data_IF_611496856327
#
_entry.id   IF_611496856327
#
_cell.length_a   1.000
_cell.length_b   1.000
_cell.length_c   1.000
_cell.angle_alpha   90.00
_cell.angle_beta   90.00
_cell.angle_gamma   90.00
#
_symmetry.space_group_name_H-M   'P 1'
#
loop_
_entity.id
_entity.type
_entity.pdbx_description
1 polymer ?
#
# COMPACT_ATOMS: atom_id res chain seq x y z
N UNK A 1 27.54 -2.37 22.91
CA UNK A 1 26.99 -1.53 22.22
C UNK A 1 25.64 -1.45 22.63
N UNK A 2 24.89 -0.19 23.44
CA UNK A 2 23.74 0.24 23.65
C UNK A 2 22.97 0.11 22.33
N UNK A 3 21.69 -0.46 22.28
CA UNK A 3 20.40 -0.89 21.24
C UNK A 3 20.05 0.52 21.46
N UNK A 4 19.86 1.85 20.72
CA UNK A 4 19.89 3.12 20.25
C UNK A 4 18.01 2.59 20.14
N UNK A 5 17.19 2.29 21.26
CA UNK A 5 15.67 2.10 21.21
C UNK A 5 15.06 3.43 20.49
N UNK A 6 15.24 3.64 19.24
CA UNK A 6 14.43 4.23 18.42
C UNK A 6 13.18 4.54 19.22
N UNK A 7 12.38 5.59 19.91
CA UNK A 7 11.15 6.03 19.96
C UNK A 7 10.01 5.72 19.27
N UNK A 8 8.99 6.30 19.05
CA UNK A 8 7.83 6.78 18.77
C UNK A 8 7.88 7.67 18.76
N UNK A 9 7.88 9.00 17.38
CA UNK A 9 8.07 10.49 17.93
C UNK A 9 6.79 11.33 16.83
N UNK A 10 6.29 12.00 17.62
CA UNK A 10 5.65 12.77 16.76
C UNK A 10 5.39 12.94 15.19
N UNK A 11 6.51 13.01 14.94
CA UNK A 11 6.37 12.98 13.35
C UNK A 11 6.31 11.86 12.10
N UNK A 12 6.43 10.79 13.21
CA UNK A 12 5.77 9.43 12.48
C UNK A 12 4.27 9.21 12.02
N UNK A 13 3.71 10.08 13.60
CA UNK A 13 1.79 10.09 13.04
C UNK A 13 1.59 11.29 12.09
N UNK A 14 2.65 12.43 11.61
CA UNK A 14 2.32 13.18 10.93
C UNK A 14 2.73 13.03 9.52
N UNK A 15 3.63 12.06 9.33
CA UNK A 15 3.66 10.94 8.15
C UNK A 15 2.39 10.38 7.36
N UNK A 16 2.47 9.22 8.42
CA UNK A 16 0.79 8.60 8.56
C UNK A 16 -0.57 9.67 8.08
N UNK A 17 -0.76 10.79 8.53
CA UNK A 17 -1.72 12.00 8.53
C UNK A 17 -1.15 12.44 6.69
N UNK A 18 -0.28 12.94 6.53
CA UNK A 18 0.09 13.78 5.51
C UNK A 18 0.14 12.62 4.44
N UNK A 19 0.55 11.46 4.29
CA UNK A 19 0.23 10.90 2.96
C UNK A 19 -0.63 9.81 2.96
N UNK A 20 -1.27 9.87 3.96
CA UNK A 20 -2.87 9.39 3.90
C UNK A 20 -3.84 10.15 2.99
N UNK A 21 -3.28 11.47 3.56
CA UNK A 21 -4.41 12.33 2.73
C UNK A 21 -3.94 12.38 1.26
N UNK A 22 -2.19 12.58 0.70
CA UNK A 22 -2.03 12.11 -0.63
C UNK A 22 -2.24 10.92 -1.29
N UNK A 23 -2.58 10.00 -0.59
CA UNK A 23 -2.91 8.73 -0.97
C UNK A 23 -4.85 8.88 -1.12
N UNK A 24 -5.65 9.41 -0.23
CA UNK A 24 -6.81 9.63 -0.53
C UNK A 24 -7.44 10.16 -1.61
N UNK A 25 -6.22 11.37 -2.32
CA UNK A 25 -6.65 11.98 -3.16
C UNK A 25 -6.13 10.75 -4.53
N UNK A 26 -4.75 10.48 -4.60
CA UNK A 26 -4.29 9.43 -5.50
C UNK A 26 -5.69 8.16 -5.71
N UNK A 27 -6.01 7.70 -4.74
CA UNK A 27 -7.22 6.80 -4.74
C UNK A 27 -8.78 7.36 -5.02
N UNK A 28 -9.02 8.67 -5.12
CA UNK A 28 -10.03 9.44 -5.87
C UNK A 28 -10.01 9.51 -7.35
N UNK A 29 -8.54 9.49 -7.63
CA UNK A 29 -8.13 9.84 -8.92
C UNK A 29 -8.03 8.30 -9.48
N UNK A 30 -7.92 7.59 -9.14
CA UNK A 30 -7.69 6.37 -9.75
C UNK A 30 -8.73 5.63 -10.11
N UNK A 31 -10.31 5.65 -9.23
CA UNK A 31 -11.77 5.17 -8.92
C UNK A 31 -12.11 6.11 -10.36
N UNK A 32 -11.43 7.25 -10.30
CA UNK A 32 -12.75 8.34 -11.51
C UNK A 32 -11.35 7.88 -12.84
N UNK A 33 -10.64 7.71 -13.30
CA UNK A 33 -10.02 7.73 -14.44
C UNK A 33 -9.81 5.97 -14.66
N UNK A 34 -9.46 5.25 -14.35
CA UNK A 34 -9.22 3.92 -14.40
C UNK A 34 -10.51 2.85 -13.51
N UNK A 35 -11.80 2.89 -13.56
CA UNK A 35 -12.24 2.42 -13.05
C UNK A 35 -12.20 0.74 -13.51
N UNK A 36 -12.88 -0.20 -12.94
CA UNK A 36 -12.73 -1.60 -13.64
C UNK A 36 -14.66 -1.58 -13.55
N UNK A 37 -15.02 -2.21 -14.17
CA UNK A 37 -16.40 -1.76 -14.89
C UNK A 37 -17.03 -3.10 -13.87
N UNK A 38 -18.27 -2.89 -12.90
CA UNK A 38 -19.14 -3.86 -12.01
C UNK A 38 -18.44 -3.83 -10.66
N UNK A 39 -17.11 -3.48 -10.44
CA UNK A 39 -16.70 -3.41 -9.22
C UNK A 39 -16.72 -1.67 -8.45
N UNK A 40 -17.62 -1.89 -7.89
CA UNK A 40 -17.83 -0.56 -7.47
C UNK A 40 -16.64 0.38 -7.03
N UNK A 41 -16.23 1.49 -6.91
CA UNK A 41 -15.03 1.73 -6.49
C UNK A 41 -13.32 1.23 -6.75
N UNK A 42 -13.93 -0.01 -7.74
CA UNK A 42 -12.49 -0.72 -8.02
C UNK A 42 -11.50 0.02 -9.28
N UNK A 43 -10.56 0.43 -8.81
CA UNK A 43 -9.62 0.65 -10.24
C UNK A 43 -9.30 -0.55 -10.92
N UNK A 44 -8.33 -0.31 -11.84
CA UNK A 44 -7.28 -1.10 -12.92
C UNK A 44 -6.43 -0.62 -12.19
N UNK A 45 -5.78 0.86 -12.18
CA UNK A 45 -4.41 1.18 -11.64
C UNK A 45 -4.55 1.88 -10.39
N UNK A 46 -4.37 1.29 -9.16
CA UNK A 46 -4.14 1.70 -8.11
C UNK A 46 -2.88 2.65 -7.78
N UNK A 47 -2.67 4.05 -7.79
CA UNK A 47 -1.62 5.28 -7.80
C UNK A 47 -1.53 4.76 -6.21
N UNK A 48 -2.18 4.68 -5.71
CA UNK A 48 -1.77 4.72 -3.93
C UNK A 48 -1.25 3.61 -3.56
N UNK A 49 -1.40 2.45 -4.24
CA UNK A 49 -0.30 1.28 -4.05
C UNK A 49 0.63 1.43 -4.26
N UNK A 50 1.40 2.52 -5.22
CA UNK A 50 2.73 2.55 -5.38
C UNK A 50 3.53 3.68 -4.58
N UNK A 51 2.38 4.34 -3.82
CA UNK A 51 2.95 5.51 -2.96
C UNK A 51 3.23 4.49 -1.37
N UNK A 52 2.29 4.01 -0.98
CA UNK A 52 2.22 3.84 0.27
C UNK A 52 3.23 2.70 0.33
N UNK A 53 3.55 1.60 -0.83
CA UNK A 53 4.34 0.48 -0.37
C UNK A 53 5.38 1.25 -0.73
N UNK A 54 5.74 2.00 -1.24
CA UNK A 54 7.86 3.19 -0.90
C UNK A 54 7.39 3.93 0.44
N UNK A 55 6.62 4.24 0.82
CA UNK A 55 6.67 5.31 2.34
C UNK A 55 6.67 3.77 3.56
N UNK A 56 6.06 2.28 3.01
CA UNK A 56 5.84 1.91 4.17
C UNK A 56 7.37 1.01 4.34
N UNK A 57 8.65 0.88 3.15
CA UNK A 57 9.56 0.34 3.37
C UNK A 57 10.47 1.63 3.69
N UNK A 58 9.94 2.68 4.38
CA UNK A 58 11.12 3.82 4.37
C UNK A 58 10.70 4.12 5.81
N UNK A 59 9.20 3.99 6.17
CA UNK A 59 8.52 4.97 7.44
C UNK A 59 7.61 3.57 8.41
N UNK A 60 7.88 2.39 7.62
CA UNK A 60 7.37 1.17 8.50
C UNK A 60 5.99 0.89 8.55
N UNK A 61 5.49 0.89 9.24
CA UNK A 61 4.59 1.32 10.27
C UNK A 61 3.72 2.07 10.10
N UNK A 62 3.98 3.53 9.67
CA UNK A 62 3.42 4.75 9.86
C UNK A 62 3.10 5.02 7.74
N UNK A 63 4.20 4.32 7.21
CA UNK A 63 3.67 4.53 5.78
C UNK A 63 2.54 3.28 5.68
N UNK A 64 2.43 2.39 6.45
CA UNK A 64 1.06 1.36 6.01
C UNK A 64 0.28 1.74 6.52
N UNK A 65 -0.10 2.53 7.75
CA UNK A 65 -1.42 3.35 8.18
C UNK A 65 -1.78 5.02 7.32
N UNK A 66 -0.63 5.29 6.63
CA UNK A 66 -1.00 6.31 5.51
C UNK A 66 -1.72 5.36 3.98
N UNK A 67 -1.40 4.21 3.63
CA UNK A 67 -2.28 3.65 2.89
C UNK A 67 -3.82 3.43 3.13
N UNK A 68 -3.87 2.71 4.27
CA UNK A 68 -5.43 2.56 4.86
C UNK A 68 -5.99 3.87 5.30
N UNK A 69 -5.47 4.88 5.79
CA UNK A 69 -6.09 6.42 6.19
C UNK A 69 -6.61 6.41 4.57
N UNK A 70 -5.69 6.05 3.60
CA UNK A 70 -5.70 7.14 2.38
C UNK A 70 -6.97 6.48 1.34
N UNK A 71 -6.99 5.15 1.56
CA UNK A 71 -8.05 4.20 1.15
C UNK A 71 -9.37 4.38 1.55
N UNK A 72 -9.16 4.17 3.39
CA UNK A 72 -10.65 4.08 3.99
C UNK A 72 -11.44 6.02 3.76
N UNK A 73 -10.21 6.86 3.79
CA UNK A 73 -11.02 8.15 3.30
C UNK A 73 -11.34 8.68 2.09
N UNK A 74 -10.50 8.05 1.04
CA UNK A 74 -10.56 8.18 -0.59
C UNK A 74 -12.10 7.46 -0.76
N UNK A 75 -12.27 5.95 -0.17
CA UNK A 75 -12.91 5.59 -0.30
C UNK A 75 -14.36 5.14 0.02
N UNK A 76 -14.42 5.41 1.47
CA UNK A 76 -15.67 5.64 2.05
C UNK A 76 -16.46 6.48 1.95
N UNK A 77 -16.46 7.61 1.38
CA UNK A 77 -17.90 8.25 1.00
C UNK A 77 -18.04 8.35 -0.59
N UNK A 78 -17.39 7.56 -1.24
CA UNK A 78 -17.71 7.42 -2.32
C UNK A 78 -17.89 5.61 -3.36
N UNK A 79 -18.62 6.00 -4.35
CA UNK A 79 -19.08 4.76 -4.94
C UNK A 79 -19.73 3.62 -4.12
N UNK A 80 -21.02 3.87 -3.91
CA UNK A 80 -21.64 3.00 -3.66
C UNK A 80 -21.52 2.34 -2.41
N UNK A 81 -20.11 2.19 -1.52
CA UNK A 81 -19.51 1.54 -0.38
C UNK A 81 -19.76 2.47 0.65
N UNK A 82 -19.81 2.01 1.95
CA UNK A 82 -20.24 2.76 3.40
C UNK A 82 -18.58 2.89 3.73
N UNK A 83 -18.54 3.75 4.77
CA UNK A 83 -17.00 4.00 5.64
C UNK A 83 -17.29 2.62 6.80
N UNK A 84 -17.85 1.73 6.60
CA UNK A 84 -17.92 0.55 7.70
C UNK A 84 -18.04 -0.38 6.12
N UNK A 85 -17.61 -0.82 5.34
CA UNK A 85 -17.36 -1.96 4.31
C UNK A 85 -15.76 -1.24 4.36
N UNK A 86 -15.17 0.17 4.02
CA UNK A 86 -13.97 -0.04 3.70
C UNK A 86 -13.39 0.30 5.06
N UNK A 87 -13.54 0.41 6.31
CA UNK A 87 -12.94 0.08 7.56
C UNK A 87 -12.47 -0.79 7.14
N UNK A 88 -12.83 -2.15 6.92
CA UNK A 88 -12.62 -3.26 6.60
C UNK A 88 -11.62 -3.73 5.60
N UNK A 89 -11.97 -3.23 4.26
CA UNK A 89 -11.26 -3.09 3.03
C UNK A 89 -10.13 -2.80 3.10
N UNK A 90 -9.86 -1.08 3.65
CA UNK A 90 -8.77 -0.34 3.92
C UNK A 90 -7.92 -1.27 4.24
N UNK A 91 -7.95 -2.29 4.93
CA UNK A 91 -7.30 -3.04 5.55
C UNK A 91 -6.24 -3.69 4.69
N UNK A 92 -6.20 -4.18 4.11
CA UNK A 92 -5.75 -5.03 2.38
C UNK A 92 -5.07 -4.01 2.09
N UNK A 93 -4.78 -2.34 1.73
CA UNK A 93 -3.83 -1.63 1.70
C UNK A 93 -3.03 -1.60 2.97
N UNK A 94 -3.32 -1.58 4.14
CA UNK A 94 -2.17 -1.61 5.23
C UNK A 94 -1.50 -2.86 5.62
N UNK A 95 -1.94 -3.91 5.31
CA UNK A 95 -1.28 -5.07 5.36
C UNK A 95 -0.90 -5.71 4.44
N UNK A 96 -0.93 -5.03 3.01
CA UNK A 96 0.18 -5.71 1.64
C UNK A 96 0.99 -5.07 1.60
N UNK A 97 1.68 -3.82 2.25
CA UNK A 97 2.73 -2.89 2.03
C UNK A 97 3.50 -3.34 3.31
N UNK A 98 2.43 -4.23 4.15
CA UNK A 98 3.87 -4.63 5.81
C UNK A 98 4.38 -5.83 5.45
N UNK A 99 3.80 -6.90 4.61
CA UNK A 99 4.14 -8.04 4.33
C UNK A 99 5.14 -7.70 3.17
N UNK A 100 4.81 -7.09 2.42
CA UNK A 100 6.35 -6.58 1.97
C UNK A 100 7.58 -6.00 2.42
N UNK A 101 7.46 -5.41 3.22
CA UNK A 101 8.40 -4.71 4.45
C UNK A 101 8.84 -5.91 5.10
N UNK A 102 8.22 -6.73 5.54
CA UNK A 102 8.25 -8.07 5.74
C UNK A 102 9.11 -8.99 5.45
N UNK A 103 8.99 -9.11 4.18
CA UNK A 103 10.02 -10.18 3.46
C UNK A 103 11.26 -9.12 2.81
N UNK A 104 11.23 -7.66 2.50
CA UNK A 104 12.55 -6.90 2.91
C UNK A 104 13.48 -7.24 3.92
N UNK A 105 12.72 -7.18 5.19
CA UNK A 105 13.38 -7.27 6.07
C UNK A 105 13.80 -8.70 6.39
N UNK A 106 13.02 -9.91 6.35
CA UNK A 106 13.46 -11.02 6.22
C UNK A 106 15.06 -11.84 5.16
N UNK A 107 14.92 -10.83 4.19
CA UNK A 107 15.63 -11.20 2.91
C UNK A 107 16.57 -9.91 2.92
N UNK A 108 16.90 -9.39 4.08
CA UNK A 108 17.62 -8.02 4.18
C UNK A 108 17.82 -6.92 2.84
N UNK A 109 17.02 -7.25 2.01
CA UNK A 109 16.69 -6.59 0.64
C UNK A 109 17.07 -4.75 0.78
N UNK A 110 17.58 -4.39 0.34
CA UNK A 110 17.71 -2.85 0.57
C UNK A 110 16.75 -1.71 -0.49
N UNK A 111 15.94 -1.40 0.12
CA UNK A 111 14.92 -0.67 -0.69
C UNK A 111 15.66 0.22 -1.77
N UNK A 112 17.09 0.43 -1.97
CA UNK A 112 17.46 1.40 -2.62
C UNK A 112 17.58 0.18 -4.29
N UNK A 113 16.80 -0.84 -4.03
CA UNK A 113 16.68 -1.34 -5.73
C UNK A 113 17.86 -1.15 -6.64
N UNK A 114 19.34 -1.30 -6.00
CA UNK A 114 21.05 -1.01 -6.77
C UNK A 114 21.01 -2.56 -7.32
N UNK A 115 20.55 -3.19 -6.70
CA UNK A 115 21.46 -4.87 -7.12
C UNK A 115 20.65 -5.04 -7.98
N UNK A 116 20.65 -6.83 -8.62
CA UNK A 116 19.63 -7.36 -9.06
C UNK A 116 18.58 -8.30 -8.21
N UNK A 117 19.32 -8.31 -7.15
CA UNK A 117 19.16 -9.11 -5.87
C UNK A 117 18.15 -8.58 -5.29
N UNK A 118 18.08 -7.05 -4.93
CA UNK A 118 17.06 -6.48 -4.64
C UNK A 118 15.89 -6.08 -5.79
N UNK A 119 15.96 -5.95 -6.19
CA UNK A 119 15.42 -5.90 -7.76
C UNK A 119 13.99 -7.30 -7.68
N UNK A 120 14.65 -8.57 -8.08
CA UNK A 120 14.00 -10.06 -7.75
C UNK A 120 13.27 -9.53 -6.68
N UNK A 121 13.69 -9.57 -5.21
CA UNK A 121 12.81 -9.70 -4.20
C UNK A 121 11.77 -8.39 -3.88
N UNK A 122 12.22 -7.22 -4.67
CA UNK A 122 10.70 -6.40 -4.76
C UNK A 122 9.96 -6.76 -5.65
N UNK A 123 10.12 -7.25 -7.12
CA UNK A 123 9.38 -7.99 -7.64
C UNK A 123 8.31 -8.95 -7.85
N UNK A 124 8.85 -10.02 -6.64
CA UNK A 124 8.56 -10.93 -6.52
C UNK A 124 7.28 -10.46 -5.14
N UNK A 125 7.97 -9.92 -4.18
CA UNK A 125 6.93 -9.55 -2.70
C UNK A 125 6.19 -8.51 -3.07
N UNK A 126 6.09 -8.01 -4.33
CA UNK A 126 5.11 -7.20 -4.82
C UNK A 126 3.63 -7.88 -4.92
N UNK A 127 3.87 -8.91 -6.16
CA UNK A 127 3.21 -9.40 -6.47
C UNK A 127 1.89 -10.20 -5.17
N UNK A 128 3.08 -10.91 -4.41
CA UNK A 128 2.70 -12.03 -3.64
C UNK A 128 2.02 -10.99 -2.48
N UNK A 129 2.11 -9.44 -2.11
CA UNK A 129 1.66 -8.32 -1.00
C UNK A 129 0.34 -8.36 -1.81
N UNK A 130 0.16 -7.85 -3.29
CA UNK A 130 -0.73 -7.23 -4.07
C UNK A 130 -1.70 -7.92 -3.85
N UNK A 131 -1.29 -9.47 -4.22
CA UNK A 131 -3.06 -10.68 -4.64
C UNK A 131 -3.21 -10.99 -3.04
N UNK A 132 -2.77 -10.46 -1.69
CA UNK A 132 -3.27 -10.93 -0.97
C UNK A 132 -4.34 -9.66 -0.26
N UNK A 133 -3.76 -8.38 -0.98
CA UNK A 133 -4.69 -7.36 -0.19
C UNK A 133 -5.73 -7.35 -1.45
N UNK A 134 -5.91 -7.50 -2.80
CA UNK A 134 -6.73 -8.21 -3.26
C UNK A 134 -7.92 -9.16 -3.08
N UNK A 135 -7.33 -10.11 -2.52
CA UNK A 135 -7.93 -11.66 -2.17
C UNK A 135 -9.04 -10.91 -0.96
N UNK A 136 -8.29 -10.16 0.24
CA UNK A 136 -8.71 -9.28 1.27
C UNK A 136 -9.85 -8.39 1.15
N UNK A 137 -9.48 -7.17 0.07
CA UNK A 137 -10.58 -6.02 -0.27
C UNK A 137 -12.20 -7.02 -0.96
N UNK A 138 -11.70 -7.30 -1.76
CA UNK A 138 -12.59 -8.65 -2.57
C UNK A 138 -13.65 -9.48 -1.51
N UNK A 139 -12.87 -10.32 -0.35
CA UNK A 139 -13.69 -10.80 0.40
C UNK A 139 -14.67 -10.37 1.49
N UNK A 140 -13.80 -8.83 1.54
CA UNK A 140 -14.60 -7.96 2.92
C UNK A 140 -16.04 -7.59 1.79
N UNK A 141 -15.65 -6.69 0.50
CA UNK A 141 -16.86 -6.39 -0.46
C UNK A 141 -18.05 -7.64 -0.67
N UNK A 142 -17.22 -8.87 -1.00
CA UNK A 142 -18.05 -10.29 -1.16
C UNK A 142 -18.90 -10.20 0.31
N UNK A 143 -18.62 -10.21 1.70
CA UNK A 143 -18.84 -11.02 2.65
C UNK A 143 -20.17 -9.93 3.05
N UNK A 144 -20.06 -8.49 2.68
CA UNK A 144 -20.72 -7.36 2.33
C UNK A 144 -21.99 -6.99 1.60
N UNK A 145 -21.64 -8.16 0.72
CA UNK A 145 -22.67 -8.36 -0.25
C UNK A 145 -22.92 -7.44 -1.35
N UNK A 146 -21.74 -6.78 -1.33
CA UNK A 146 -21.47 -5.66 -2.37
C UNK A 146 -20.70 -6.31 -3.56
N UNK A 147 -20.54 -6.95 -4.08
CA UNK A 147 -20.04 -7.81 -5.39
C UNK A 147 -20.43 -9.31 -4.98
N UNK A 148 -20.73 -9.79 -6.34
CA UNK A 148 -20.79 -11.59 -6.67
C UNK A 148 -20.11 -12.10 -6.71
N UNK A 149 -19.59 -13.37 -6.78
CA UNK A 149 -18.44 -14.48 -6.38
C UNK A 149 -17.71 -14.74 -8.15
N UNK A 150 -18.38 -13.99 -9.27
CA UNK A 150 -17.99 -13.83 -9.94
C UNK A 150 -17.07 -12.44 -10.19
N UNK A 151 -17.79 -11.27 -9.64
CA UNK A 151 -16.92 -10.49 -9.75
C UNK A 151 -15.87 -10.37 -8.93
N UNK A 152 -16.17 -11.11 -7.77
CA UNK A 152 -14.97 -11.23 -6.69
C UNK A 152 -13.76 -12.19 -7.51
N UNK A 153 -13.82 -13.30 -8.21
CA UNK A 153 -13.14 -13.41 -8.64
C UNK A 153 -12.02 -12.85 -9.76
N UNK A 154 -12.87 -11.90 -10.41
CA UNK A 154 -12.59 -11.01 -11.72
C UNK A 154 -11.80 -10.02 -11.10
N UNK A 155 -12.11 -8.95 -9.85
CA UNK A 155 -11.91 -8.05 -8.82
C UNK A 155 -10.20 -9.12 -8.28
N UNK A 156 -10.14 -9.44 -7.88
CA UNK A 156 -8.57 -10.32 -7.53
C UNK A 156 -7.81 -10.23 -8.55
N UNK A 157 -8.29 -10.49 -9.87
CA UNK A 157 -7.33 -10.49 -10.78
C UNK A 157 -6.97 -9.51 -11.56
N UNK A 158 -8.00 -8.42 -11.46
CA UNK A 158 -7.63 -6.99 -12.24
C UNK A 158 -6.66 -5.85 -10.77
N UNK A 159 -7.32 -6.35 -9.78
CA UNK A 159 -6.14 -5.60 -8.83
C UNK A 159 -5.19 -6.32 -8.21
N UNK A 160 -5.24 -7.14 -8.57
CA UNK A 160 -3.17 -7.79 -7.83
C UNK A 160 -2.46 -7.31 -9.38
N UNK A 161 -3.22 -7.39 -10.89
CA UNK A 161 -2.42 -6.84 -12.15
C UNK A 161 -2.31 -5.22 -11.85
N UNK A 162 -3.51 -4.69 -11.20
CA UNK A 162 -3.43 -2.92 -11.53
C UNK A 162 -2.37 -2.71 -10.59
N UNK A 163 -2.79 -2.60 -8.85
CA UNK A 163 -1.55 -2.61 -7.92
C UNK A 163 -0.15 -2.49 -8.13
N UNK A 164 0.13 -4.55 -8.99
CA UNK A 164 1.32 -4.83 -9.48
C UNK A 164 1.65 -3.51 -9.71
N UNK A 165 1.27 -3.14 -11.30
CA UNK A 165 1.66 -2.34 -11.95
C UNK A 165 1.86 -1.15 -11.63
N UNK A 166 1.13 -0.40 -10.45
CA UNK A 166 1.38 0.52 -9.75
C UNK A 166 2.26 0.52 -8.89
N UNK A 167 2.31 -0.31 -8.05
CA UNK A 167 4.04 -0.20 -7.49
C UNK A 167 5.37 -0.67 -7.82
N UNK A 168 5.16 -1.60 -9.56
CA UNK A 168 6.19 -1.32 -10.29
C UNK A 168 6.66 -0.04 -11.02
N UNK A 169 5.79 0.65 -11.07
CA UNK A 169 5.87 1.98 -11.93
C UNK A 169 6.23 2.99 -11.29
N UNK A 170 5.23 3.52 -9.75
CA UNK A 170 5.55 4.65 -9.28
C UNK A 170 6.63 4.35 -7.70
N UNK A 171 6.22 2.88 -7.14
CA UNK A 171 6.96 2.64 -6.10
C UNK A 171 8.13 2.28 -6.26
N UNK A 172 8.84 1.63 -7.34
CA UNK A 172 10.39 1.43 -8.04
C UNK A 172 10.42 3.01 -8.38
N UNK A 173 10.46 3.78 -9.04
CA UNK A 173 10.73 5.32 -9.51
C UNK A 173 10.95 5.93 -8.07
N UNK A 174 10.33 5.62 -6.96
CA UNK A 174 10.24 6.58 -5.64
C UNK A 174 11.65 6.02 -5.26
N UNK A 175 11.49 4.50 -5.07
CA UNK A 175 12.38 3.88 -4.39
C UNK A 175 13.85 4.10 -4.67
N UNK A 176 14.09 3.99 -6.32
CA UNK A 176 15.56 4.34 -6.90
C UNK A 176 15.88 5.64 -6.51
N UNK A 177 15.25 6.50 -6.78
CA UNK A 177 15.39 8.00 -6.94
C UNK A 177 15.66 8.54 -5.75
N UNK A 178 14.77 8.43 -4.25
CA UNK A 178 14.61 9.11 -3.29
C UNK A 178 14.97 8.14 -2.33
N UNK A 179 15.28 7.32 -1.91
CA UNK A 179 15.61 6.25 -1.33
C UNK A 179 16.68 6.64 -0.35
N UNK A 180 18.14 6.98 -1.01
CA UNK A 180 19.24 7.46 -0.54
C UNK A 180 19.29 8.97 0.37
N UNK A 181 18.08 9.67 -0.20
CA UNK A 181 17.69 11.11 0.42
C UNK A 181 16.88 10.45 2.03
N UNK A 182 16.09 10.13 1.92
CA UNK A 182 15.11 9.57 2.98
C UNK A 182 15.90 8.92 4.58
N UNK A 183 16.64 7.30 3.62
CA UNK A 183 17.64 7.20 4.63
C UNK A 183 18.24 8.37 5.29
N UNK A 184 18.17 9.71 5.37
CA UNK A 184 18.72 10.44 6.27
C UNK A 184 17.63 11.20 7.08
N UNK A 185 16.84 10.75 6.76
CA UNK A 185 15.60 11.73 7.20
C UNK A 185 15.38 11.27 8.82
N UNK A 186 14.91 12.22 9.74
CA UNK A 186 14.94 11.41 11.27
C UNK A 186 13.68 10.63 11.61
N UNK A 187 13.05 10.65 10.71
CA UNK A 187 11.62 8.89 10.64
C UNK A 187 11.97 7.94 10.01
N UNK A 188 12.84 7.91 9.26
CA UNK A 188 13.48 6.70 9.17
C UNK A 188 13.35 5.27 9.57
N UNK A 189 12.36 4.68 9.47
CA UNK A 189 12.32 3.45 10.15
C UNK A 189 13.40 2.11 9.82
N UNK A 190 13.78 1.71 10.46
CA UNK A 190 15.02 0.76 10.66
C UNK A 190 13.79 -0.89 9.98
N UNK A 191 13.55 -0.78 11.59
CA UNK A 191 12.59 -1.78 12.11
C UNK A 191 10.97 -1.97 11.78
N UNK A 192 9.87 -2.07 12.23
CA UNK A 192 8.54 -1.96 11.78
C UNK A 192 8.08 -0.83 12.77
N UNK A 193 8.42 -0.23 13.12
CA UNK A 193 7.99 0.91 14.26
C UNK A 193 8.94 2.06 14.63
N UNK A 194 9.90 2.05 14.75
CA UNK A 194 11.00 2.70 14.78
C UNK A 194 12.56 2.44 14.71
#
# INVERSE_FOLDING_TARGET
MEAVRGGIKPGHLVVSGVFGGICAGAALFSIIMVPIPGIPGGSGFWIPAGLYFALTLWFGFWGALAGHIGTFIGMGPFFGFTFQVWADGALGDFFAPLINLAIFRATRADPELKTKRDMGIWLISVIISTCLAAMWIHFVNYSFGTITFDLWKWGVIAYTIGDTLAVWIIGTLLLRSATKYIKTFPYYVKGLFS
#
